data_IF_404681418757
#
_entry.id   IF_404681418757
#
_cell.length_a   1.000
_cell.length_b   1.000
_cell.length_c   1.000
_cell.angle_alpha   90.00
_cell.angle_beta   90.00
_cell.angle_gamma   90.00
#
_symmetry.space_group_name_H-M   'P 1'
#
loop_
_entity.id
_entity.type
_entity.pdbx_description
1 polymer ?
#
# COMPACT_ATOMS: atom_id res chain seq x y z
N UNK A 1 -47.07 -19.99 19.45
CA UNK A 1 -47.59 -19.59 20.15
C UNK A 1 -46.73 -19.95 21.47
N UNK A 2 -46.26 -19.82 22.49
CA UNK A 2 -46.18 -18.59 22.78
C UNK A 2 -44.50 -18.72 23.73
N UNK A 3 -43.72 -17.87 23.04
CA UNK A 3 -42.83 -17.51 23.44
C UNK A 3 -41.93 -16.97 24.98
N UNK A 4 -41.65 -17.73 26.09
CA UNK A 4 -41.29 -17.43 27.65
C UNK A 4 -40.64 -16.23 27.27
N UNK A 5 -40.09 -15.18 28.17
CA UNK A 5 -39.61 -14.18 27.88
C UNK A 5 -38.31 -13.97 29.14
N UNK A 6 -36.78 -13.86 28.10
CA UNK A 6 -35.68 -13.51 28.81
C UNK A 6 -35.79 -12.93 29.55
N UNK A 7 -35.81 -13.05 31.09
CA UNK A 7 -35.48 -12.31 32.41
C UNK A 7 -34.69 -13.26 33.44
N UNK A 8 -33.73 -13.43 33.08
CA UNK A 8 -32.86 -14.31 34.70
C UNK A 8 -31.80 -14.22 34.38
N UNK A 9 -31.31 -13.11 34.30
CA UNK A 9 -29.52 -12.98 34.36
C UNK A 9 -29.19 -11.80 35.29
N UNK A 10 -29.50 -10.70 36.43
CA UNK A 10 -29.70 -10.10 37.24
C UNK A 10 -29.93 -10.58 38.39
N UNK A 11 -29.32 -11.37 39.30
CA UNK A 11 -29.27 -11.38 40.46
C UNK A 11 -29.04 -10.01 41.40
N UNK A 12 -29.85 -9.16 42.05
CA UNK A 12 -29.85 -8.25 42.94
C UNK A 12 -29.30 -8.23 44.42
N UNK A 13 -27.99 -7.79 44.64
CA UNK A 13 -27.35 -7.90 45.73
C UNK A 13 -28.19 -6.80 47.04
N UNK A 14 -28.41 -7.17 48.15
CA UNK A 14 -29.44 -6.21 49.19
C UNK A 14 -28.52 -4.81 49.51
N UNK A 15 -29.50 -4.16 49.94
CA UNK A 15 -28.56 -3.07 50.35
C UNK A 15 -28.46 -2.99 51.34
N UNK A 16 -27.06 -1.92 51.62
CA UNK A 16 -26.59 -1.62 53.42
C UNK A 16 -27.26 -0.40 53.48
N UNK A 17 -27.89 -0.42 54.65
CA UNK A 17 -28.77 0.83 55.29
C UNK A 17 -27.76 1.92 55.23
N UNK A 18 -28.86 3.09 54.96
CA UNK A 18 -28.63 4.78 55.63
C UNK A 18 -27.30 5.17 56.42
N UNK A 19 -26.98 6.25 56.75
CA UNK A 19 -27.29 7.48 56.95
C UNK A 19 -26.30 8.49 57.03
N UNK A 20 -25.73 9.45 56.39
CA UNK A 20 -25.81 10.82 56.70
C UNK A 20 -25.67 12.14 55.68
N UNK A 21 -25.89 13.55 55.82
CA UNK A 21 -26.38 14.11 54.85
C UNK A 21 -25.25 15.26 54.36
N UNK A 22 -25.61 15.93 52.84
CA UNK A 22 -25.15 17.18 52.58
C UNK A 22 -24.70 17.74 52.70
N UNK A 23 -24.13 18.42 51.54
CA UNK A 23 -24.43 19.93 50.85
C UNK A 23 -23.25 20.08 49.81
N UNK A 24 -23.90 20.77 48.55
CA UNK A 24 -22.92 21.21 47.35
C UNK A 24 -22.56 22.89 47.97
N UNK A 25 -21.16 23.01 47.22
CA UNK A 25 -21.30 22.77 45.70
C UNK A 25 -19.61 23.16 45.46
N UNK A 26 -19.01 22.43 43.98
CA UNK A 26 -17.81 23.16 43.16
C UNK A 26 -17.44 22.39 42.29
N UNK A 27 -17.64 22.57 41.22
CA UNK A 27 -16.36 22.18 40.17
C UNK A 27 -14.73 22.43 40.35
N UNK A 28 -13.61 22.03 40.41
CA UNK A 28 -13.31 21.36 38.88
C UNK A 28 -12.40 19.94 38.42
N UNK A 29 -12.83 19.39 37.50
CA UNK A 29 -12.04 18.44 36.75
C UNK A 29 -11.73 17.10 37.37
N UNK A 30 -12.39 16.04 36.78
CA UNK A 30 -12.60 14.74 36.28
C UNK A 30 -11.19 14.22 34.95
N UNK A 31 -9.94 14.24 35.56
CA UNK A 31 -9.14 13.47 34.83
C UNK A 31 -9.86 12.48 34.53
N UNK A 32 -10.12 11.66 32.95
CA UNK A 32 -10.17 10.63 32.81
C UNK A 32 -9.12 9.56 32.82
N UNK A 33 -8.96 8.84 34.23
CA UNK A 33 -8.32 7.99 34.82
C UNK A 33 -8.07 6.91 33.73
N UNK A 34 -6.94 6.99 33.35
CA UNK A 34 -6.45 6.18 32.49
C UNK A 34 -6.24 4.27 33.00
N UNK A 35 -6.81 3.86 32.80
CA UNK A 35 -6.58 2.08 32.56
C UNK A 35 -5.44 2.00 31.98
N UNK A 36 -4.51 1.36 33.03
CA UNK A 36 -3.11 1.14 32.94
C UNK A 36 -2.91 -0.17 32.00
N UNK A 37 -3.83 0.28 30.67
CA UNK A 37 -3.44 -1.33 29.73
C UNK A 37 -2.21 -1.38 29.53
N UNK A 38 -1.38 -2.46 29.36
CA UNK A 38 -0.31 -2.56 28.66
C UNK A 38 -0.15 -2.44 27.15
N UNK A 39 0.44 -2.16 26.80
CA UNK A 39 0.54 -2.43 24.88
C UNK A 39 0.97 -4.10 24.94
N UNK A 40 0.52 -3.94 23.13
CA UNK A 40 0.02 -5.09 22.76
C UNK A 40 2.07 -5.53 22.42
N UNK A 41 3.04 -5.10 23.27
CA UNK A 41 4.14 -5.84 23.40
C UNK A 41 4.15 -7.35 24.10
N UNK A 42 5.78 -8.01 23.22
CA UNK A 42 5.83 -9.58 23.04
C UNK A 42 5.30 -10.23 24.25
N UNK A 43 5.28 -9.90 25.75
CA UNK A 43 5.27 -10.74 26.54
C UNK A 43 3.99 -11.31 26.98
N UNK A 44 2.79 -10.64 26.43
CA UNK A 44 1.56 -11.01 26.66
C UNK A 44 0.46 -11.87 25.93
N UNK A 45 0.77 -13.44 26.41
CA UNK A 45 -0.59 -14.45 25.35
C UNK A 45 -1.31 -14.76 27.00
N UNK A 46 -2.84 -14.97 26.11
CA UNK A 46 -3.73 -15.42 27.00
C UNK A 46 -3.05 -16.99 27.86
N UNK A 47 -3.58 -17.39 28.62
CA UNK A 47 -2.85 -18.85 29.53
C UNK A 47 -4.02 -20.05 28.99
N UNK A 48 -3.79 -21.10 29.16
CA UNK A 48 -3.84 -22.24 28.47
C UNK A 48 -3.90 -22.73 27.57
N UNK A 49 -3.85 -23.51 26.87
CA UNK A 49 -3.53 -24.58 25.74
C UNK A 49 -4.81 -24.10 24.67
N UNK A 50 -4.09 -23.22 23.43
CA UNK A 50 -4.90 -23.23 22.17
C UNK A 50 -4.41 -24.25 20.92
N UNK A 51 -5.20 -24.55 20.51
CA UNK A 51 -5.29 -25.56 19.25
C UNK A 51 -4.96 -24.66 18.40
N UNK A 52 -3.74 -25.22 17.36
CA UNK A 52 -3.01 -24.64 16.10
C UNK A 52 -3.99 -25.05 14.87
N UNK A 53 -4.59 -24.35 14.48
CA UNK A 53 -5.55 -24.41 13.29
C UNK A 53 -4.63 -23.86 12.45
N UNK A 54 -5.45 -24.07 10.87
CA UNK A 54 -5.40 -23.12 9.47
C UNK A 54 -6.88 -21.86 9.57
N UNK A 55 -6.54 -21.10 8.65
CA UNK A 55 -7.97 -20.39 8.80
C UNK A 55 -9.54 -21.25 7.87
N UNK A 56 -9.01 -21.89 6.93
CA UNK A 56 -10.47 -22.81 6.55
C UNK A 56 -10.51 -23.81 7.68
N UNK A 57 -9.88 -24.57 8.64
CA UNK A 57 -10.76 -24.89 9.87
C UNK A 57 -11.51 -24.67 10.96
N UNK A 58 -11.17 -23.10 10.67
CA UNK A 58 -12.14 -22.66 12.01
C UNK A 58 -13.79 -22.76 11.73
N UNK A 59 -14.08 -23.37 13.30
CA UNK A 59 -15.37 -23.40 13.49
C UNK A 59 -16.01 -22.67 14.22
N UNK A 60 -17.37 -22.41 13.97
CA UNK A 60 -18.03 -21.18 14.87
C UNK A 60 -18.08 -21.74 16.10
N UNK A 61 -18.35 -20.99 17.24
CA UNK A 61 -18.79 -21.16 18.34
C UNK A 61 -17.55 -20.88 19.48
N UNK A 62 -17.92 -21.63 20.65
CA UNK A 62 -16.47 -21.57 21.92
C UNK A 62 -15.44 -22.76 21.65
N UNK A 63 -14.25 -21.96 21.11
CA UNK A 63 -13.07 -22.50 21.21
C UNK A 63 -11.74 -21.91 21.70
N UNK A 64 -11.20 -22.65 21.76
CA UNK A 64 -9.20 -22.17 22.51
C UNK A 64 -8.87 -22.29 20.97
N UNK A 65 -8.60 -21.61 20.44
CA UNK A 65 -7.68 -22.04 19.14
C UNK A 65 -6.98 -20.51 18.25
N UNK A 66 -5.55 -20.94 17.76
CA UNK A 66 -4.42 -19.88 17.28
C UNK A 66 -4.34 -19.96 16.02
N UNK A 67 -4.44 -19.12 14.99
CA UNK A 67 -3.86 -19.02 13.97
C UNK A 67 -2.65 -17.82 13.56
N UNK A 68 -2.00 -18.17 12.37
CA UNK A 68 -1.31 -17.36 11.69
C UNK A 68 -1.67 -16.73 10.88
N UNK A 69 -1.42 -15.52 10.17
CA UNK A 69 -1.93 -14.60 9.22
C UNK A 69 -1.35 -13.35 8.38
N UNK A 70 -1.59 -13.02 7.45
CA UNK A 70 -1.04 -11.49 6.92
C UNK A 70 -2.73 -10.67 7.58
N UNK A 71 -2.12 -9.11 7.36
CA UNK A 71 -2.95 -8.24 7.48
C UNK A 71 -3.21 -7.59 5.83
N UNK A 72 -4.52 -8.17 5.61
CA UNK A 72 -4.53 -7.67 4.21
C UNK A 72 -5.69 -6.67 4.06
N UNK A 73 -6.42 -6.30 4.41
CA UNK A 73 -7.52 -5.16 4.34
C UNK A 73 -7.05 -4.57 6.07
N UNK A 74 -7.54 -3.31 6.21
CA UNK A 74 -7.36 -2.49 7.39
C UNK A 74 -8.62 -1.48 6.96
N UNK A 75 -9.90 -1.60 7.60
CA UNK A 75 -10.70 -0.85 7.67
C UNK A 75 -10.37 0.34 8.81
N UNK A 76 -10.40 1.71 8.77
CA UNK A 76 -9.96 2.49 9.37
C UNK A 76 -10.93 2.87 10.43
N UNK A 77 -10.51 2.89 11.88
CA UNK A 77 -11.20 3.44 13.30
C UNK A 77 -12.04 4.42 13.35
N UNK A 78 -13.08 5.20 12.75
CA UNK A 78 -13.42 6.06 12.37
C UNK A 78 -12.57 7.18 12.06
N UNK A 79 -12.93 7.89 10.64
CA UNK A 79 -13.10 9.46 10.87
C UNK A 79 -14.55 9.31 10.57
N UNK A 80 -14.86 10.74 11.23
CA UNK A 80 -16.58 11.22 11.48
C UNK A 80 -17.15 11.17 10.87
N UNK A 81 -16.78 10.17 9.66
CA UNK A 81 -17.34 9.58 8.21
C UNK A 81 -17.60 8.25 7.48
N UNK A 82 -18.01 7.42 8.64
CA UNK A 82 -18.64 6.12 7.94
C UNK A 82 -19.03 6.30 7.02
N UNK A 83 -19.03 5.02 5.60
CA UNK A 83 -20.57 4.48 5.47
C UNK A 83 -21.58 4.15 5.92
N UNK A 84 -22.58 3.93 6.29
CA UNK A 84 -23.64 2.94 7.33
C UNK A 84 -22.96 2.06 7.50
N UNK A 85 -22.21 1.11 6.56
CA UNK A 85 -21.94 0.17 7.16
C UNK A 85 -21.08 -0.04 8.27
N UNK A 86 -20.21 1.05 8.16
CA UNK A 86 -19.06 1.40 9.40
C UNK A 86 -19.61 1.55 11.07
N UNK A 87 -20.78 2.32 10.94
CA UNK A 87 -21.61 3.04 11.99
C UNK A 87 -21.81 2.07 13.37
N UNK A 88 -21.74 0.74 12.66
CA UNK A 88 -22.05 -0.52 13.71
C UNK A 88 -20.77 -0.25 14.77
N UNK A 89 -19.72 -0.32 14.31
CA UNK A 89 -18.20 -0.38 14.82
C UNK A 89 -18.17 0.33 16.25
N UNK A 90 -18.50 0.33 17.07
CA UNK A 90 -17.68 1.14 18.65
C UNK A 90 -16.32 1.82 18.32
N UNK A 91 -16.54 2.60 19.16
CA UNK A 91 -14.84 3.63 19.15
C UNK A 91 -13.72 2.71 19.52
N UNK A 92 -12.15 2.84 19.06
CA UNK A 92 -11.52 2.43 19.32
C UNK A 92 -11.26 0.61 18.90
N UNK A 93 -12.13 0.27 18.35
CA UNK A 93 -12.10 -0.75 17.78
C UNK A 93 -11.90 -0.92 15.77
N UNK A 94 -10.71 -1.56 15.37
CA UNK A 94 -10.42 -1.71 14.15
C UNK A 94 -10.58 -2.98 13.35
N UNK A 95 -11.52 -2.71 12.45
CA UNK A 95 -11.48 -3.87 11.17
C UNK A 95 -10.35 -4.16 10.38
N UNK A 96 -9.99 -5.40 10.50
CA UNK A 96 -9.57 -5.59 9.65
C UNK A 96 -9.32 -7.53 9.17
N UNK A 97 -8.46 -7.43 8.17
CA UNK A 97 -8.90 -8.78 7.05
C UNK A 97 -7.10 -9.12 7.62
N UNK A 98 -7.86 -10.83 8.28
CA UNK A 98 -6.60 -11.81 8.16
C UNK A 98 -6.51 -12.73 7.35
N UNK A 99 -5.81 -13.21 6.52
CA UNK A 99 -5.67 -14.21 5.70
C UNK A 99 -4.70 -15.00 5.63
N UNK A 100 -4.79 -16.61 5.65
CA UNK A 100 -3.31 -17.64 5.79
C UNK A 100 -3.30 -17.84 3.70
N UNK A 101 -2.84 -19.22 4.08
CA UNK A 101 -2.75 -19.97 3.00
C UNK A 101 -3.76 -20.79 2.34
N UNK A 102 -4.84 -20.82 3.52
CA UNK A 102 -5.60 -21.23 3.12
C UNK A 102 -7.49 -20.87 2.96
N UNK A 103 -7.30 -19.49 3.93
CA UNK A 103 -8.51 -18.65 4.25
C UNK A 103 -8.54 -17.69 4.36
N UNK A 104 -9.63 -16.62 4.97
CA UNK A 104 -10.00 -15.49 5.41
C UNK A 104 -10.70 -15.23 6.23
N UNK A 105 -10.25 -14.35 7.24
CA UNK A 105 -11.39 -14.31 8.64
C UNK A 105 -11.04 -12.70 8.48
N UNK A 106 -12.26 -12.02 9.03
CA UNK A 106 -12.24 -10.82 9.59
C UNK A 106 -12.04 -11.09 11.45
N UNK A 107 -11.61 -9.89 11.60
CA UNK A 107 -11.34 -9.77 12.74
C UNK A 107 -11.31 -8.11 13.45
N UNK A 108 -12.13 -7.81 14.77
CA UNK A 108 -12.74 -6.88 15.01
C UNK A 108 -11.88 -6.82 16.69
N UNK A 109 -10.95 -5.52 16.34
CA UNK A 109 -9.32 -5.60 17.21
C UNK A 109 -9.85 -4.38 17.97
N UNK A 110 -9.76 -4.65 19.55
CA UNK A 110 -10.05 -3.37 20.11
C UNK A 110 -8.24 -3.21 20.95
N UNK A 111 -8.19 -2.24 19.71
CA UNK A 111 -7.07 -1.47 19.29
C UNK A 111 -6.68 -0.47 20.68
N UNK A 112 -5.62 0.07 21.32
CA UNK A 112 -4.90 1.37 21.53
C UNK A 112 -4.22 1.77 20.57
N UNK A 113 -3.50 3.15 20.59
CA UNK A 113 -3.04 4.23 20.11
C UNK A 113 -1.24 3.40 19.81
N UNK A 114 -1.06 2.93 20.79
CA UNK A 114 0.02 2.10 20.13
C UNK A 114 0.19 1.20 19.61
N UNK A 115 -1.07 0.27 19.07
CA UNK A 115 -0.69 -0.69 18.19
C UNK A 115 -0.94 0.01 16.85
N UNK A 116 -1.37 1.34 16.63
CA UNK A 116 -1.73 1.96 15.69
C UNK A 116 -0.20 1.48 14.42
N UNK A 117 0.99 1.52 14.59
CA UNK A 117 2.29 1.70 13.93
C UNK A 117 2.36 0.16 13.41
N UNK A 118 2.09 -1.02 14.16
CA UNK A 118 2.04 -2.27 13.85
C UNK A 118 1.00 -2.81 12.92
N UNK A 119 0.18 -1.59 12.97
CA UNK A 119 -1.48 -1.96 12.11
C UNK A 119 -1.58 -1.63 10.56
N UNK A 120 -0.61 -2.33 9.32
CA UNK A 120 -0.29 -2.31 8.50
C UNK A 120 -0.42 -3.52 7.48
N UNK A 121 -0.44 -2.99 5.87
CA UNK A 121 -1.05 -4.23 5.39
C UNK A 121 0.58 -5.16 4.94
N UNK A 122 -0.11 -6.06 5.22
CA UNK A 122 1.18 -7.53 4.68
C UNK A 122 1.65 -8.20 6.00
N UNK A 123 1.04 -7.36 7.34
CA UNK A 123 2.15 -7.57 8.89
C UNK A 123 1.73 -9.09 9.17
N UNK A 124 2.57 -9.72 9.42
CA UNK A 124 2.07 -10.95 10.22
C UNK A 124 1.53 -10.83 11.37
N UNK A 125 0.87 -11.62 11.83
CA UNK A 125 -0.07 -11.82 12.78
C UNK A 125 -0.26 -13.30 13.60
N UNK A 126 -0.22 -13.52 15.05
CA UNK A 126 -0.60 -15.00 15.06
C UNK A 126 -1.90 -13.78 16.03
N UNK A 127 -3.21 -14.37 15.83
CA UNK A 127 -5.04 -14.29 16.58
C UNK A 127 -4.57 -15.65 17.82
N UNK A 128 -5.08 -15.49 18.53
CA UNK A 128 -5.33 -16.37 19.31
C UNK A 128 -6.93 -15.77 19.61
N UNK A 129 -7.96 -17.07 20.06
CA UNK A 129 -9.42 -16.96 20.47
C UNK A 129 -9.96 -17.35 20.95
N UNK A 130 -10.89 -17.28 22.16
CA UNK A 130 -12.15 -18.33 22.60
C UNK A 130 -13.22 -18.97 22.04
N UNK A 131 -13.61 -17.86 21.03
CA UNK A 131 -14.74 -17.45 20.49
C UNK A 131 -14.49 -17.50 19.12
N UNK A 132 -15.40 -17.60 17.96
CA UNK A 132 -15.57 -17.52 17.09
C UNK A 132 -17.09 -17.18 16.39
N UNK A 133 -17.48 -16.34 15.85
CA UNK A 133 -18.72 -16.55 14.99
C UNK A 133 -18.55 -16.36 13.44
N UNK A 134 -20.13 -17.11 12.89
CA UNK A 134 -20.34 -16.81 11.33
C UNK A 134 -20.37 -15.48 11.07
N UNK A 135 -19.72 -15.47 10.05
CA UNK A 135 -19.80 -13.72 9.18
C UNK A 135 -21.24 -13.70 8.46
N UNK A 136 -22.14 -12.85 9.27
CA UNK A 136 -23.31 -12.73 8.41
C UNK A 136 -23.14 -12.25 7.34
N UNK A 137 -24.03 -13.16 6.23
CA UNK A 137 -23.95 -12.39 4.58
C UNK A 137 -24.97 -11.34 4.52
N UNK A 138 -25.86 -10.87 5.60
CA UNK A 138 -26.59 -9.26 6.04
C UNK A 138 -25.35 -8.60 6.79
N UNK A 139 -24.06 -8.74 6.62
CA UNK A 139 -23.25 -7.98 6.96
C UNK A 139 -23.09 -6.67 6.36
N UNK A 140 -22.37 -5.35 6.49
CA UNK A 140 -22.80 -4.53 5.79
C UNK A 140 -21.70 -4.40 5.10
N UNK A 141 -20.36 -5.01 5.48
CA UNK A 141 -19.20 -5.65 4.68
C UNK A 141 -19.37 -6.65 4.39
N UNK A 142 -18.99 -6.86 3.27
CA UNK A 142 -18.76 -8.54 2.07
C UNK A 142 -17.64 -8.36 1.78
N UNK A 143 -16.30 -9.24 2.58
CA UNK A 143 -15.44 -9.18 1.83
C UNK A 143 -15.01 -10.43 1.30
N UNK A 144 -14.48 -11.03 0.12
CA UNK A 144 -14.55 -11.86 -0.84
C UNK A 144 -13.94 -13.68 0.43
N UNK A 145 -14.45 -14.10 0.17
CA UNK A 145 -13.82 -15.64 0.98
C UNK A 145 -14.24 -15.42 2.55
N UNK A 146 -14.67 -13.90 3.01
CA UNK A 146 -14.77 -14.26 4.51
C UNK A 146 -15.98 -15.17 5.16
N UNK A 147 -16.18 -16.24 5.88
CA UNK A 147 -16.81 -16.56 6.22
C UNK A 147 -16.61 -16.85 7.85
N UNK A 148 -16.12 -16.30 8.37
CA UNK A 148 -15.97 -16.08 9.69
C UNK A 148 -15.41 -14.48 10.31
N UNK A 149 -15.36 -14.74 11.79
CA UNK A 149 -15.38 -13.10 12.42
C UNK A 149 -14.88 -13.70 13.94
N UNK A 150 -14.37 -12.75 14.00
CA UNK A 150 -13.30 -13.26 15.94
C UNK A 150 -13.20 -11.76 16.16
N UNK A 151 -13.90 -11.55 17.51
CA UNK A 151 -13.58 -10.43 18.29
C UNK A 151 -12.43 -10.19 18.98
N UNK A 152 -11.28 -9.75 19.23
CA UNK A 152 -9.97 -9.73 19.97
C UNK A 152 -10.35 -8.66 20.48
N UNK A 153 -10.22 -8.58 21.79
CA UNK A 153 -9.98 -7.71 23.40
C UNK A 153 -8.74 -7.60 24.27
N UNK A 154 -7.63 -7.88 23.81
CA UNK A 154 -6.78 -8.20 23.99
C UNK A 154 -6.34 -7.36 25.85
N UNK A 155 -6.66 -8.14 26.58
CA UNK A 155 -6.07 -7.78 28.41
C UNK A 155 -5.90 -8.87 29.17
N UNK A 156 -5.12 -8.86 30.19
CA UNK A 156 -5.00 -9.81 31.29
C UNK A 156 -5.71 -10.73 31.69
N UNK A 157 -7.08 -10.18 31.52
CA UNK A 157 -8.26 -11.83 31.85
C UNK A 157 -8.64 -12.22 30.36
N UNK A 158 -8.22 -11.93 29.26
CA UNK A 158 -8.83 -11.93 28.08
C UNK A 158 -8.59 -13.34 28.01
N UNK A 159 -9.61 -13.96 26.68
CA UNK A 159 -9.30 -15.66 26.12
C UNK A 159 -8.83 -15.20 24.27
N UNK A 160 -8.76 -13.95 24.44
CA UNK A 160 -8.25 -13.34 23.11
C UNK A 160 -6.99 -12.60 23.18
N UNK A 161 -6.38 -12.87 22.09
CA UNK A 161 -4.95 -11.54 22.06
C UNK A 161 -4.76 -11.71 20.15
N UNK A 162 -3.92 -10.74 19.95
CA UNK A 162 -2.89 -10.73 18.76
C UNK A 162 -1.59 -10.24 18.75
N UNK A 163 -0.93 -11.15 18.01
CA UNK A 163 0.61 -10.52 18.59
C UNK A 163 1.36 -10.39 17.10
N UNK A 164 1.92 -8.81 17.10
CA UNK A 164 2.47 -8.71 15.60
C UNK A 164 3.73 -8.87 15.17
N UNK A 165 4.21 -10.15 14.34
CA UNK A 165 5.02 -10.28 14.37
C UNK A 165 6.66 -9.16 13.67
N UNK A 166 7.76 -9.02 14.29
CA UNK A 166 8.12 -8.14 13.65
C UNK A 166 9.05 -8.95 12.57
N UNK A 167 9.49 -8.05 11.17
CA UNK A 167 9.77 -8.68 10.11
C UNK A 167 11.33 -9.03 10.22
N UNK A 168 11.90 -8.26 10.80
CA UNK A 168 13.35 -8.48 10.95
C UNK A 168 14.13 -9.47 11.51
N UNK A 169 13.34 -10.04 12.91
CA UNK A 169 13.99 -10.89 13.89
C UNK A 169 13.93 -12.08 13.64
N UNK A 170 12.92 -13.05 12.65
CA UNK A 170 13.17 -14.06 12.64
C UNK A 170 12.93 -14.31 10.95
N UNK A 171 13.78 -14.93 10.14
CA UNK A 171 13.93 -14.74 8.21
C UNK A 171 13.01 -16.15 7.70
N UNK A 172 12.83 -17.21 8.73
CA UNK A 172 11.95 -18.26 9.03
C UNK A 172 10.52 -17.63 8.87
N UNK A 173 9.85 -16.85 9.03
CA UNK A 173 8.54 -16.23 9.62
C UNK A 173 8.16 -15.36 8.45
N UNK A 174 9.04 -14.71 7.78
CA UNK A 174 9.26 -13.70 6.60
C UNK A 174 8.30 -14.39 5.04
N UNK A 175 7.86 -16.00 5.26
CA UNK A 175 7.83 -16.34 3.98
C UNK A 175 6.28 -16.60 4.38
N UNK A 176 6.38 -16.66 6.06
CA UNK A 176 4.47 -17.09 5.99
C UNK A 176 3.81 -16.48 5.65
N UNK A 177 2.20 -17.53 5.18
CA UNK A 177 1.38 -17.17 4.68
C UNK A 177 1.26 -15.93 3.65
N UNK A 178 1.52 -15.91 2.48
CA UNK A 178 2.30 -15.37 1.22
C UNK A 178 1.44 -16.04 -0.19
N UNK A 179 1.36 -16.88 -0.14
CA UNK A 179 0.66 -17.85 -1.15
C UNK A 179 -0.67 -17.05 -1.10
N UNK A 180 -1.03 -16.29 -2.70
CA UNK A 180 -2.45 -16.07 -2.80
C UNK A 180 -3.29 -17.14 -2.55
N UNK A 181 -4.94 -16.51 -2.02
CA UNK A 181 -5.88 -18.02 -2.48
C UNK A 181 -6.36 -17.99 -3.64
N UNK A 182 -6.50 -19.18 -3.82
CA UNK A 182 -7.34 -20.02 -5.28
C UNK A 182 -6.11 -20.18 -6.22
N UNK A 183 -4.59 -19.54 -5.75
CA UNK A 183 -3.41 -19.97 -6.59
C UNK A 183 -3.19 -21.65 -6.07
N UNK A 184 -3.26 -22.22 -7.26
CA UNK A 184 -3.41 -23.77 -7.36
C UNK A 184 -1.56 -23.80 -7.61
N UNK A 185 -0.77 -24.49 -5.73
CA UNK A 185 0.56 -24.83 -6.46
C UNK A 185 1.08 -25.96 -6.52
N UNK A 186 -0.38 -26.82 -7.02
CA UNK A 186 -0.01 -28.24 -7.51
C UNK A 186 0.62 -28.32 -9.46
N UNK A 187 0.10 -27.46 -9.94
CA UNK A 187 0.86 -27.10 -11.25
C UNK A 187 1.17 -26.13 -11.40
N UNK A 188 2.57 -26.45 -12.00
CA UNK A 188 3.79 -25.33 -12.62
C UNK A 188 2.93 -24.48 -13.46
N UNK A 189 2.01 -25.15 -14.32
CA UNK A 189 1.35 -24.03 -15.01
C UNK A 189 0.13 -23.12 -14.48
N UNK A 190 0.12 -23.37 -13.36
CA UNK A 190 -1.49 -22.47 -12.72
C UNK A 190 -0.99 -21.07 -12.86
N UNK A 191 -2.67 -20.48 -13.54
CA UNK A 191 -2.95 -19.18 -13.78
C UNK A 191 -3.47 -18.93 -12.39
N UNK A 192 -3.10 -17.11 -11.89
CA UNK A 192 -4.38 -16.92 -11.07
C UNK A 192 -4.91 -15.95 -11.58
N UNK A 193 -6.56 -16.66 -10.46
CA UNK A 193 -8.02 -16.48 -11.57
C UNK A 193 -8.27 -15.30 -11.37
N UNK A 194 -8.83 -14.91 -12.67
CA UNK A 194 -8.68 -13.09 -12.83
C UNK A 194 -8.11 -12.42 -12.66
N UNK A 195 -6.44 -12.82 -12.97
CA UNK A 195 -5.50 -11.59 -13.32
C UNK A 195 -5.69 -10.80 -14.18
N UNK A 196 -5.80 -9.34 -14.27
CA UNK A 196 -5.39 -9.02 -15.49
C UNK A 196 -4.74 -7.81 -15.12
N UNK A 197 -4.14 -7.24 -16.41
CA UNK A 197 -3.59 -6.22 -16.43
C UNK A 197 -4.17 -4.86 -15.61
N UNK A 198 -3.02 -4.02 -15.41
CA UNK A 198 -3.16 -2.85 -15.02
C UNK A 198 -3.85 -1.77 -16.09
N UNK A 199 -3.25 -2.03 -17.24
CA UNK A 199 -4.10 -1.22 -18.39
C UNK A 199 -5.27 -1.59 -18.85
N UNK A 200 -5.93 -2.67 -18.82
CA UNK A 200 -7.45 -3.39 -18.57
C UNK A 200 -8.20 -2.99 -17.64
N UNK A 201 -7.29 -2.94 -16.17
CA UNK A 201 -7.86 -2.38 -15.25
C UNK A 201 -8.63 -1.08 -15.47
N UNK A 202 -7.70 -0.24 -15.70
CA UNK A 202 -7.80 1.66 -16.16
C UNK A 202 -8.99 1.37 -17.23
N UNK A 203 -9.07 0.75 -18.59
CA UNK A 203 -10.19 0.61 -19.07
C UNK A 203 -11.42 0.34 -18.65
N UNK A 204 -11.91 0.64 -17.66
CA UNK A 204 -12.76 -0.10 -17.02
C UNK A 204 -13.70 -1.36 -18.00
N UNK A 205 -13.51 -2.45 -18.17
CA UNK A 205 -13.83 -3.41 -19.61
C UNK A 205 -14.19 -4.25 -17.87
N UNK A 206 -13.89 -4.51 -17.06
CA UNK A 206 -14.23 -5.51 -15.80
C UNK A 206 -15.51 -4.78 -15.08
N UNK A 207 -15.57 -3.42 -15.12
CA UNK A 207 -16.61 -2.71 -13.86
C UNK A 207 -18.24 -2.64 -14.62
N UNK A 208 -18.36 -3.37 -15.57
CA UNK A 208 -20.00 -2.93 -15.56
C UNK A 208 -20.20 -4.44 -16.75
N UNK A 209 -19.92 -5.17 -16.20
CA UNK A 209 -21.02 -6.62 -17.01
C UNK A 209 -20.82 -7.84 -15.27
N UNK A 210 -21.75 -7.52 -14.73
CA UNK A 210 -22.15 -8.86 -14.23
C UNK A 210 -21.90 -9.94 -15.05
N UNK A 211 -20.52 -10.29 -14.68
CA UNK A 211 -20.16 -12.06 -15.60
C UNK A 211 -21.18 -12.78 -14.96
N UNK A 212 -21.82 -13.99 -15.33
CA UNK A 212 -22.24 -15.01 -15.30
C UNK A 212 -21.61 -15.85 -14.47
N UNK A 213 -19.87 -15.38 -14.69
CA UNK A 213 -18.92 -16.06 -13.49
C UNK A 213 -18.39 -15.06 -12.47
N UNK A 214 -18.91 -15.33 -10.96
CA UNK A 214 -18.06 -14.78 -9.91
C UNK A 214 -16.82 -14.86 -9.70
N UNK A 215 -16.08 -14.17 -11.13
CA UNK A 215 -15.03 -14.33 -10.90
C UNK A 215 -14.08 -13.17 -10.31
N UNK A 216 -13.90 -13.06 -9.21
CA UNK A 216 -12.94 -11.89 -8.66
C UNK A 216 -11.87 -10.64 -9.61
N UNK A 217 -11.90 -9.65 -9.66
CA UNK A 217 -11.03 -9.06 -10.53
C UNK A 217 -9.70 -9.15 -9.46
N UNK A 218 -8.58 -9.37 -10.01
CA UNK A 218 -6.99 -9.28 -9.81
C UNK A 218 -6.38 -8.15 -10.38
N UNK A 219 -5.44 -7.75 -9.67
CA UNK A 219 -4.63 -6.99 -10.44
C UNK A 219 -3.23 -6.93 -9.62
N UNK A 220 -2.11 -7.49 -10.46
CA UNK A 220 -0.63 -7.39 -9.61
C UNK A 220 0.27 -6.05 -10.25
N UNK A 221 0.79 -5.04 -9.29
CA UNK A 221 1.45 -4.58 -9.39
C UNK A 221 2.90 -4.07 -8.91
N UNK A 222 3.83 -3.32 -9.16
CA UNK A 222 5.33 -3.39 -8.42
C UNK A 222 4.46 -1.66 -7.95
N UNK A 223 4.98 -1.66 -6.57
CA UNK A 223 5.64 0.12 -6.17
C UNK A 223 6.32 0.91 -7.21
N UNK A 224 6.25 2.13 -7.77
CA UNK A 224 7.62 2.57 -8.01
C UNK A 224 7.66 3.19 -7.39
N UNK A 225 7.44 4.30 -6.55
CA UNK A 225 7.39 5.30 -6.25
C UNK A 225 6.32 5.64 -4.25
N UNK A 226 6.84 6.21 -3.51
CA UNK A 226 6.33 6.44 -2.49
C UNK A 226 6.00 8.37 -1.61
N UNK A 227 4.67 8.47 -2.33
CA UNK A 227 4.80 10.43 -2.56
C UNK A 227 4.81 10.26 -0.54
N UNK A 228 4.77 12.05 -0.55
CA UNK A 228 5.03 12.02 1.09
C UNK A 228 3.40 11.97 1.28
N UNK A 229 3.30 12.63 3.09
CA UNK A 229 1.99 12.25 3.85
C UNK A 229 1.70 13.94 3.66
N UNK A 230 0.16 13.60 3.41
CA UNK A 230 -0.23 14.91 3.01
C UNK A 230 -1.59 15.03 3.67
N UNK A 231 -1.47 16.04 4.64
CA UNK A 231 -3.29 15.90 5.41
C UNK A 231 -4.13 17.18 4.58
N UNK A 232 -5.47 16.84 3.78
CA UNK A 232 -6.11 17.16 3.11
C UNK A 232 -7.12 17.66 3.72
N UNK A 233 -7.85 18.84 3.17
CA UNK A 233 -9.37 18.93 4.10
C UNK A 233 -10.88 18.26 3.17
N UNK A 234 -11.35 18.15 3.85
CA UNK A 234 -12.70 17.25 3.19
C UNK A 234 -13.51 18.33 2.66
N UNK A 235 -13.71 18.14 1.29
CA UNK A 235 -14.57 19.30 0.94
C UNK A 235 -16.14 18.85 1.32
N UNK A 236 -16.99 19.49 2.38
CA UNK A 236 -17.78 19.51 2.60
C UNK A 236 -18.27 19.31 3.82
N UNK A 237 -16.67 19.00 4.71
CA UNK A 237 -17.38 18.72 6.20
C UNK A 237 -16.24 19.56 6.94
N UNK A 238 -16.45 19.78 8.21
CA UNK A 238 -14.95 20.17 9.01
C UNK A 238 -14.09 19.03 9.10
N UNK A 239 -13.00 18.86 8.71
CA UNK A 239 -12.29 17.17 9.44
C UNK A 239 -11.01 17.64 8.28
N UNK A 240 -9.72 16.87 8.71
CA UNK A 240 -8.66 16.69 8.17
C UNK A 240 -8.46 15.16 7.69
N UNK A 241 -8.37 14.81 6.79
CA UNK A 241 -7.56 13.59 6.26
C UNK A 241 -5.87 13.24 6.25
N UNK A 242 -5.52 12.03 6.13
CA UNK A 242 -4.66 11.73 6.00
C UNK A 242 -4.34 11.23 4.00
N UNK A 243 -3.39 11.29 3.72
CA UNK A 243 -3.38 11.12 1.83
C UNK A 243 -1.60 10.53 2.16
N UNK A 244 -1.36 9.14 1.19
CA UNK A 244 -0.44 9.20 0.84
C UNK A 244 -1.02 8.68 -0.64
N UNK A 245 0.22 9.11 -1.80
CA UNK A 245 -0.02 9.08 -3.10
C UNK A 245 1.02 8.01 -2.94
N UNK A 246 0.63 6.53 -3.60
CA UNK A 246 2.02 5.96 -4.27
C UNK A 246 1.96 5.18 -5.67
N UNK A 247 2.79 5.54 -6.06
CA UNK A 247 2.72 5.22 -7.84
C UNK A 247 3.02 3.69 -8.00
N UNK A 248 2.31 3.17 -8.45
CA UNK A 248 2.55 1.46 -8.88
C UNK A 248 2.22 1.03 -10.44
N UNK A 249 2.99 0.28 -10.95
CA UNK A 249 3.01 0.27 -12.44
C UNK A 249 2.84 -1.39 -12.83
N UNK A 250 2.44 -1.81 -13.62
CA UNK A 250 2.72 -3.34 -14.00
C UNK A 250 3.84 -2.89 -15.35
N UNK A 251 3.91 -4.08 -16.71
CA UNK A 251 4.08 -4.17 -17.43
C UNK A 251 3.51 -3.20 -18.62
N UNK A 252 2.14 -2.70 -18.17
CA UNK A 252 1.30 -2.81 -19.43
C UNK A 252 0.90 -0.73 -18.84
N UNK A 253 1.00 -0.52 -18.11
CA UNK A 253 0.74 0.68 -17.46
C UNK A 253 1.61 1.61 -16.04
N UNK A 254 1.16 2.54 -15.64
CA UNK A 254 1.59 3.12 -14.38
C UNK A 254 0.03 3.59 -13.47
N UNK A 255 -0.18 4.07 -12.31
CA UNK A 255 -1.57 4.65 -11.64
C UNK A 255 -0.70 5.09 -10.63
N UNK A 256 -1.86 5.87 -9.96
CA UNK A 256 -1.70 6.31 -8.61
C UNK A 256 -2.73 5.34 -7.60
N UNK A 257 -1.92 5.00 -6.75
CA UNK A 257 -2.68 4.11 -5.51
C UNK A 257 -2.83 5.30 -4.33
N UNK A 258 -4.22 5.61 -4.14
CA UNK A 258 -4.39 6.38 -2.95
C UNK A 258 -4.87 5.64 -1.80
N UNK A 259 -3.92 6.22 -0.76
CA UNK A 259 -4.11 5.58 0.56
C UNK A 259 -4.60 6.71 1.40
N UNK A 260 -5.64 6.46 2.55
CA UNK A 260 -6.22 7.07 3.69
C UNK A 260 -6.07 6.86 4.50
N UNK A 261 -6.02 7.41 5.53
CA UNK A 261 -5.99 7.23 7.12
C UNK A 261 -5.24 6.29 7.58
N UNK A 262 -5.81 4.88 8.17
CA UNK A 262 -5.03 4.08 8.45
C UNK A 262 -4.65 3.39 7.47
N UNK A 263 -4.43 3.47 6.54
CA UNK A 263 -3.81 2.66 5.33
C UNK A 263 -2.82 3.14 5.29
N UNK A 264 -2.10 4.57 5.75
CA UNK A 264 -1.13 5.34 5.09
C UNK A 264 -0.31 5.10 5.46
N UNK A 265 -0.17 4.27 7.14
CA UNK A 265 1.02 3.47 7.67
C UNK A 265 1.24 2.51 6.94
N UNK A 266 0.84 1.53 6.29
CA UNK A 266 1.49 0.52 5.13
C UNK A 266 2.46 1.20 4.04
N UNK A 267 2.41 2.23 3.98
CA UNK A 267 3.20 2.66 2.19
C UNK A 267 4.74 3.09 3.50
N UNK A 268 4.72 2.75 4.68
CA UNK A 268 5.94 2.89 4.98
C UNK A 268 7.06 1.48 5.09
N UNK A 269 6.51 0.44 5.04
CA UNK A 269 6.90 -1.01 4.52
C UNK A 269 7.53 -1.42 3.29
N UNK A 270 6.58 0.05 2.19
CA UNK A 270 6.96 -0.19 1.15
C UNK A 270 7.96 0.39 0.45
N UNK A 271 9.09 -0.42 -0.58
CA UNK A 271 10.05 -0.20 -0.96
C UNK A 271 9.96 -0.05 -2.26
N UNK A 272 10.17 0.91 -3.14
CA UNK A 272 10.16 1.16 -4.74
C UNK A 272 11.08 0.41 -5.45
N UNK A 273 10.51 -0.24 -6.39
CA UNK A 273 11.07 -1.14 -7.85
C UNK A 273 11.16 -2.54 -6.51
N UNK A 274 11.11 -2.77 -5.91
CA UNK A 274 10.87 -4.05 -4.89
C UNK A 274 9.20 -4.78 -4.61
N UNK A 275 8.69 -4.08 -3.44
CA UNK A 275 7.52 -4.10 -3.25
C UNK A 275 6.34 -4.70 -4.28
N UNK A 276 5.66 -5.88 -4.37
CA UNK A 276 4.65 -5.91 -4.87
C UNK A 276 3.31 -6.13 -4.46
N UNK A 277 2.44 -5.99 -4.83
CA UNK A 277 1.39 -5.81 -4.43
C UNK A 277 0.24 -6.46 -5.18
N UNK A 278 -1.01 -7.59 -4.54
CA UNK A 278 -1.60 -8.19 -5.36
C UNK A 278 -3.09 -7.89 -5.32
N UNK A 279 -3.97 -6.89 -5.92
CA UNK A 279 -5.01 -6.45 -5.09
C UNK A 279 -6.40 -7.51 -5.98
N UNK A 280 -7.31 -7.96 -4.78
CA UNK A 280 -8.29 -8.52 -5.37
C UNK A 280 -9.58 -7.52 -4.99
N UNK A 281 -9.92 -7.44 -6.18
CA UNK A 281 -11.53 -6.47 -6.02
C UNK A 281 -10.65 -5.12 -5.39
N UNK A 282 -10.11 -4.60 -6.25
CA UNK A 282 -9.40 -3.15 -6.05
C UNK A 282 -10.37 -2.23 -6.77
N UNK A 283 -10.52 -0.76 -5.69
CA UNK A 283 -11.68 0.29 -6.32
C UNK A 283 -11.31 0.99 -7.21
N UNK A 284 -11.53 1.06 -8.45
CA UNK A 284 -11.05 2.00 -9.51
C UNK A 284 -11.69 3.41 -9.04
N UNK A 285 -10.70 4.69 -9.28
CA UNK A 285 -10.43 6.09 -8.93
C UNK A 285 -10.68 6.45 -10.51
N UNK A 286 -12.15 6.88 -11.06
CA UNK A 286 -11.59 7.52 -12.36
C UNK A 286 -11.77 8.67 -12.79
N UNK A 287 -10.92 9.30 -13.27
CA UNK A 287 -10.01 10.57 -14.42
C UNK A 287 -11.36 11.67 -13.96
N UNK A 288 -11.44 12.25 -12.81
CA UNK A 288 -12.40 13.25 -13.33
C UNK A 288 -11.79 14.59 -13.21
N UNK A 289 -10.81 14.75 -13.65
CA UNK A 289 -10.09 16.23 -14.22
C UNK A 289 -9.08 15.95 -15.10
N UNK A 290 -9.21 16.61 -16.49
CA UNK A 290 -8.30 16.63 -17.40
C UNK A 290 -6.75 15.97 -17.22
N UNK A 291 -5.91 16.29 -15.71
CA UNK A 291 -4.98 16.61 -15.38
C UNK A 291 -4.73 15.02 -14.27
N UNK A 292 -5.84 14.40 -13.80
CA UNK A 292 -5.67 13.43 -13.04
C UNK A 292 -5.49 12.07 -13.53
N UNK A 293 -4.77 11.68 -13.29
CA UNK A 293 -4.39 9.93 -13.51
C UNK A 293 -5.56 9.39 -12.92
N UNK A 294 -6.45 8.57 -13.53
CA UNK A 294 -7.04 7.38 -12.71
C UNK A 294 -6.06 6.42 -12.10
N UNK A 295 -6.85 6.45 -10.80
CA UNK A 295 -6.42 5.45 -9.88
C UNK A 295 -6.89 4.26 -9.39
N UNK A 296 -6.03 3.60 -8.38
CA UNK A 296 -6.49 2.86 -7.49
C UNK A 296 -6.69 2.90 -6.25
N UNK A 297 -7.74 1.91 -5.43
CA UNK A 297 -8.00 2.44 -4.13
C UNK A 297 -8.24 1.11 -3.42
N UNK A 298 -8.11 1.36 -2.09
CA UNK A 298 -8.46 0.00 -0.92
C UNK A 298 -9.72 0.52 -0.80
N UNK A 299 -11.10 -0.61 -1.39
CA UNK A 299 -12.28 -0.77 -0.70
C UNK A 299 -12.36 -1.52 0.47
N UNK A 300 -13.69 -1.28 1.46
CA UNK A 300 -13.98 -2.24 2.62
C UNK A 300 -14.04 -3.42 2.13
N UNK A 301 -14.23 -3.82 0.96
CA UNK A 301 -14.65 -5.51 -0.04
C UNK A 301 -13.08 -5.74 -0.50
N UNK A 302 -11.96 -5.01 -0.60
CA UNK A 302 -10.64 -4.88 -1.25
C UNK A 302 -9.61 -5.70 -0.44
N UNK A 303 -8.88 -7.22 -0.80
CA UNK A 303 -8.16 -7.37 -0.77
C UNK A 303 -6.72 -7.42 -0.96
N UNK A 304 -5.56 -7.06 -0.31
CA UNK A 304 -4.35 -6.69 -0.68
C UNK A 304 -3.20 -7.63 -0.13
N UNK A 305 -2.60 -8.35 -1.06
CA UNK A 305 -1.41 -9.17 -0.82
C UNK A 305 -0.24 -8.28 -0.74
N UNK A 306 0.40 -8.37 0.04
CA UNK A 306 1.97 -7.72 0.18
C UNK A 306 2.55 -8.87 -0.12
N UNK A 307 3.66 -8.36 -1.52
CA UNK A 307 4.72 -9.65 -1.72
C UNK A 307 4.32 -10.43 -1.81
N UNK A 308 2.91 -11.34 -2.38
CA UNK A 308 3.08 -12.41 -2.94
C UNK A 308 3.64 -13.20 -3.42
N UNK A 309 3.32 -14.49 -2.66
CA UNK A 309 4.52 -15.92 -3.07
C UNK A 309 4.16 -16.55 -4.39
N UNK A 310 4.18 -16.51 -5.73
CA UNK A 310 3.68 -17.15 -6.51
C UNK A 310 4.73 -16.80 -7.83
N UNK A 311 4.88 -17.30 -9.32
CA UNK A 311 5.37 -17.15 -10.60
C UNK A 311 5.40 -15.74 -10.81
N UNK A 312 3.91 -15.13 -11.09
CA UNK A 312 4.25 -13.84 -11.62
C UNK A 312 4.56 -12.61 -10.68
N UNK A 313 4.31 -12.61 -9.56
CA UNK A 313 4.78 -12.09 -8.50
C UNK A 313 6.62 -11.88 -8.68
N UNK A 314 7.18 -13.18 -8.82
CA UNK A 314 8.83 -12.85 -8.94
C UNK A 314 8.73 -12.31 -10.21
N UNK A 315 8.21 -13.00 -11.30
CA UNK A 315 8.74 -12.16 -12.42
C UNK A 315 8.57 -10.47 -12.88
N UNK A 316 7.73 -10.38 -12.25
CA UNK A 316 6.95 -8.67 -12.06
C UNK A 316 8.34 -8.28 -10.95
N UNK A 317 8.74 -8.48 -10.14
CA UNK A 317 10.00 -8.17 -8.78
C UNK A 317 10.41 -7.66 -10.38
N UNK A 318 11.72 -8.91 -10.63
CA UNK A 318 12.52 -8.89 -11.41
C UNK A 318 12.64 -7.98 -12.71
N UNK A 319 11.09 -8.00 -13.28
CA UNK A 319 10.92 -6.84 -14.08
C UNK A 319 11.38 -5.86 -13.84
N UNK A 320 10.94 -4.88 -12.66
CA UNK A 320 10.76 -3.70 -12.04
C UNK A 320 12.33 -3.38 -11.67
N UNK A 321 13.20 -4.50 -11.16
CA UNK A 321 14.41 -4.41 -10.51
C UNK A 321 15.03 -4.20 -12.04
N UNK A 322 14.97 -4.88 -12.99
CA UNK A 322 16.18 -5.04 -14.64
C UNK A 322 15.38 -3.02 -15.12
N UNK A 323 14.17 -2.64 -14.66
CA UNK A 323 13.95 -1.30 -15.26
C UNK A 323 14.71 -0.36 -14.51
N UNK A 324 14.77 -0.70 -13.00
CA UNK A 324 15.30 0.43 -12.07
C UNK A 324 17.15 0.33 -12.55
N UNK A 325 17.73 -0.41 -12.43
CA UNK A 325 19.28 -0.89 -13.03
C UNK A 325 19.01 -0.25 -14.18
N UNK A 326 18.44 -0.50 -15.68
CA UNK A 326 18.81 0.45 -16.46
C UNK A 326 18.67 1.83 -16.46
N UNK A 327 17.73 2.19 -15.70
CA UNK A 327 17.46 3.66 -15.03
C UNK A 327 18.76 4.37 -14.31
N UNK A 328 19.66 3.38 -13.93
CA UNK A 328 20.62 3.59 -12.53
C UNK A 328 22.27 3.78 -13.85
N UNK A 329 21.95 3.38 -14.73
CA UNK A 329 23.06 3.12 -15.69
C UNK A 329 23.68 4.28 -15.53
N UNK A 330 24.15 5.21 -15.07
CA UNK A 330 25.18 5.89 -14.77
C UNK A 330 26.31 5.36 -15.93
N UNK A 331 25.90 5.91 -17.30
CA UNK A 331 26.49 5.54 -18.69
C UNK A 331 28.53 6.36 -18.00
N UNK A 332 29.10 5.63 -17.69
CA UNK A 332 30.66 6.10 -17.32
C UNK A 332 30.90 7.05 -18.19
N UNK A 333 31.62 8.25 -18.02
CA UNK A 333 32.26 9.02 -18.86
C UNK A 333 33.28 8.26 -19.43
N UNK A 334 33.36 8.84 -20.76
CA UNK A 334 34.48 7.69 -21.47
C UNK A 334 35.71 7.30 -21.17
N UNK A 335 36.60 6.78 -20.63
CA UNK A 335 37.73 6.91 -20.16
C UNK A 335 38.72 7.01 -20.99
N UNK A 336 39.51 8.26 -21.04
CA UNK A 336 40.47 8.46 -21.85
C UNK A 336 40.17 9.45 -23.35
N UNK A 337 39.01 9.83 -22.84
CA UNK A 337 38.15 10.53 -23.55
C UNK A 337 37.90 12.12 -23.08
N UNK A 338 37.85 12.08 -22.03
CA UNK A 338 37.35 13.57 -21.26
C UNK A 338 38.41 13.38 -20.21
N UNK A 339 39.01 14.33 -19.56
CA UNK A 339 40.10 14.05 -18.38
C UNK A 339 39.01 15.36 -17.52
N UNK A 340 38.47 14.22 -16.59
CA UNK A 340 37.65 15.13 -15.51
C UNK A 340 38.06 16.05 -14.65
N UNK A 341 39.60 15.81 -14.21
CA UNK A 341 40.45 16.94 -12.91
C UNK A 341 40.76 18.30 -14.05
N UNK A 342 41.52 18.16 -15.33
CA UNK A 342 41.45 19.20 -16.36
C UNK A 342 40.42 19.51 -16.73
N UNK A 343 39.04 19.15 -16.74
CA UNK A 343 37.84 19.93 -17.06
C UNK A 343 37.57 21.14 -15.90
N UNK A 344 37.80 20.29 -14.29
CA UNK A 344 37.29 21.17 -13.10
C UNK A 344 38.51 21.95 -12.94
N UNK A 345 39.56 21.74 -13.49
CA UNK A 345 40.87 22.48 -12.76
C UNK A 345 41.82 22.97 -13.91
N UNK A 346 42.03 22.74 -14.88
CA UNK A 346 42.40 23.11 -15.91
C UNK A 346 42.39 24.29 -16.68
N UNK A 347 43.17 24.93 -17.45
CA UNK A 347 43.73 26.33 -17.36
C UNK A 347 42.31 26.52 -18.54
N UNK A 348 41.79 25.57 -19.35
CA UNK A 348 41.43 25.90 -20.87
C UNK A 348 39.37 25.39 -20.08
N UNK A 349 38.93 26.14 -19.69
CA UNK A 349 37.48 26.28 -19.91
C UNK A 349 36.67 25.64 -21.05
N UNK A 350 36.42 24.70 -21.82
CA UNK A 350 35.57 24.45 -22.96
C UNK A 350 34.61 23.77 -22.55
N UNK A 351 33.90 25.63 -22.65
CA UNK A 351 32.23 25.75 -22.65
C UNK A 351 31.75 26.25 -23.90
N UNK A 352 30.95 25.25 -23.86
CA UNK A 352 30.34 25.36 -25.81
C UNK A 352 28.84 25.99 -25.27
N UNK A 353 28.39 26.52 -26.50
CA UNK A 353 26.67 27.11 -26.23
C UNK A 353 26.33 26.05 -27.54
N UNK A 354 24.76 26.26 -27.12
CA UNK A 354 24.53 25.36 -28.68
C UNK A 354 24.80 26.15 -30.15
N UNK A 355 24.94 26.96 -30.02
CA UNK A 355 25.44 28.02 -31.02
C UNK A 355 26.79 27.44 -31.53
N UNK A 356 27.64 27.71 -30.75
CA UNK A 356 28.77 26.80 -30.90
C UNK A 356 29.31 25.30 -31.55
N UNK A 357 28.30 24.57 -31.24
CA UNK A 357 28.19 23.01 -31.42
C UNK A 357 27.32 23.57 -32.77
N UNK A 358 26.39 24.09 -33.26
CA UNK A 358 25.56 24.02 -34.08
C UNK A 358 26.48 24.29 -35.75
N UNK A 359 27.13 25.66 -35.57
CA UNK A 359 28.10 26.27 -36.33
C UNK A 359 29.02 25.16 -36.41
N UNK A 360 29.74 24.33 -35.71
CA UNK A 360 30.64 23.65 -35.95
C UNK A 360 30.59 22.21 -36.23
N UNK A 361 29.22 21.91 -36.12
CA UNK A 361 28.57 20.27 -36.51
C UNK A 361 28.73 21.03 -38.45
N UNK A 362 28.26 21.88 -38.67
CA UNK A 362 27.63 22.19 -40.16
C UNK A 362 29.01 22.72 -40.88
N UNK A 363 30.01 23.20 -40.56
CA UNK A 363 31.49 22.84 -40.59
C UNK A 363 31.88 21.73 -41.33
N UNK A 364 31.85 20.64 -39.79
CA UNK A 364 32.64 19.18 -40.38
C UNK A 364 31.81 18.36 -39.77
N UNK A 365 30.67 17.12 -40.06
CA UNK A 365 29.95 16.80 -39.37
C UNK A 365 30.29 15.34 -38.85
N UNK A 366 31.90 15.12 -38.89
CA UNK A 366 33.06 13.97 -38.22
C UNK A 366 33.01 14.43 -37.08
N UNK A 367 33.28 16.07 -36.71
CA UNK A 367 33.73 16.23 -35.64
C UNK A 367 32.72 15.99 -33.87
N UNK A 368 33.85 15.37 -33.39
CA UNK A 368 33.51 14.89 -32.06
C UNK A 368 33.47 15.84 -30.56
N UNK A 369 32.49 16.64 -30.35
CA UNK A 369 32.66 17.56 -28.82
C UNK A 369 33.08 16.86 -27.46
N UNK A 370 33.86 17.31 -27.36
CA UNK A 370 33.81 16.75 -25.49
C UNK A 370 33.58 18.41 -24.54
N UNK A 371 33.42 18.39 -23.76
CA UNK A 371 32.82 20.03 -23.59
C UNK A 371 31.79 20.16 -22.47
N UNK A 372 32.10 21.21 -21.44
CA UNK A 372 30.73 21.71 -20.81
C UNK A 372 29.84 22.59 -21.92
N UNK A 373 28.40 22.24 -21.73
CA UNK A 373 27.47 22.97 -22.40
C UNK A 373 26.98 23.64 -21.26
N UNK A 374 26.96 25.01 -21.74
CA UNK A 374 26.34 26.32 -20.97
C UNK A 374 25.15 26.34 -22.14
N UNK A 375 23.98 25.82 -21.42
CA UNK A 375 22.84 26.32 -21.31
C UNK A 375 21.80 26.65 -20.61
N UNK A 376 20.80 27.59 -21.09
CA UNK A 376 19.23 28.22 -20.36
C UNK A 376 18.68 27.47 -20.23
N UNK A 377 17.62 27.03 -19.06
CA UNK A 377 16.97 26.21 -19.15
C UNK A 377 15.50 27.39 -18.54
N UNK A 378 14.94 27.59 -19.58
CA UNK A 378 14.15 28.43 -19.43
C UNK A 378 12.46 27.61 -19.24
N UNK A 379 11.87 28.16 -18.63
CA UNK A 379 10.22 27.68 -18.32
C UNK A 379 10.29 25.96 -17.82
N UNK A 380 11.36 25.74 -17.27
CA UNK A 380 11.05 24.40 -16.53
C UNK A 380 11.42 24.74 -14.94
N UNK A 381 9.91 24.29 -14.23
CA UNK A 381 9.61 24.38 -13.22
C UNK A 381 10.29 23.89 -12.45
N UNK A 382 11.49 23.48 -12.02
CA UNK A 382 12.08 21.95 -11.53
C UNK A 382 12.13 22.25 -10.22
N UNK A 383 12.01 22.77 -9.40
CA UNK A 383 11.69 23.02 -7.73
C UNK A 383 10.15 22.25 -7.49
N UNK A 384 8.90 23.32 -8.49
CA UNK A 384 7.77 23.10 -8.32
C UNK A 384 7.53 21.22 -8.66
N UNK A 385 8.31 20.75 -10.05
CA UNK A 385 8.09 19.76 -10.39
C UNK A 385 9.15 18.55 -9.33
N UNK A 386 10.07 19.06 -8.58
CA UNK A 386 10.07 18.20 -7.46
C UNK A 386 9.33 18.31 -6.16
N UNK A 387 8.57 19.45 -6.11
CA UNK A 387 7.63 19.24 -4.63
C UNK A 387 6.46 18.57 -5.56
N UNK A 388 6.25 17.93 -6.48
CA UNK A 388 5.03 17.23 -7.66
C UNK A 388 5.44 16.11 -7.67
N UNK A 389 6.28 15.71 -7.80
CA UNK A 389 7.42 14.65 -7.77
C UNK A 389 7.04 13.86 -9.25
N UNK A 390 7.33 15.08 -10.21
CA UNK A 390 7.17 15.09 -11.68
C UNK A 390 8.93 15.51 -12.50
N UNK A 391 9.62 14.89 -11.35
CA UNK A 391 10.87 14.78 -11.90
C UNK A 391 11.38 13.65 -12.46
N UNK A 392 11.08 13.20 -13.31
CA UNK A 392 11.88 11.99 -13.85
C UNK A 392 13.47 12.31 -14.65
N UNK A 393 13.81 11.13 -14.20
CA UNK A 393 15.34 10.87 -15.12
C UNK A 393 14.99 9.63 -16.33
N UNK A 394 15.58 10.33 -17.56
CA UNK A 394 15.71 9.99 -18.87
C UNK A 394 16.70 9.41 -19.42
N UNK A 395 17.35 8.61 -19.77
CA UNK A 395 18.25 8.12 -20.77
C UNK A 395 18.18 8.59 -22.25
N UNK A 396 19.11 9.10 -22.93
CA UNK A 396 18.89 10.06 -24.60
C UNK A 396 19.50 8.65 -24.73
N UNK A 397 18.84 7.95 -25.41
CA UNK A 397 19.49 6.58 -26.55
C UNK A 397 20.11 7.06 -27.99
N UNK A 398 21.60 6.64 -28.16
CA UNK A 398 21.61 6.51 -29.59
C UNK A 398 20.98 5.77 -30.23
N UNK A 399 19.85 6.02 -31.35
CA UNK A 399 19.42 5.30 -32.54
C UNK A 399 20.46 5.28 -33.06
N UNK A 400 21.36 4.01 -32.95
CA UNK A 400 22.13 3.19 -34.23
C UNK A 400 21.09 2.99 -35.27
N UNK A 401 21.19 3.89 -36.60
CA UNK A 401 20.72 3.59 -38.11
C UNK A 401 21.19 2.09 -38.10
N UNK A 402 21.07 0.89 -38.47
CA UNK A 402 21.03 0.28 -39.27
C UNK A 402 19.99 -0.37 -40.05
N UNK A 403 20.84 0.10 -41.24
CA UNK A 403 19.75 0.48 -42.77
C UNK A 403 18.91 -0.99 -42.86
N UNK A 404 17.40 -0.76 -43.45
CA UNK A 404 17.18 -1.28 -44.31
C UNK A 404 15.77 -0.19 -44.75
N UNK A 405 15.73 0.02 -45.90
CA UNK A 405 14.91 0.90 -46.53
C UNK A 405 13.66 0.69 -46.80
N UNK A 406 12.27 1.44 -46.03
CA UNK A 406 11.27 1.83 -46.00
C UNK A 406 10.60 2.83 -45.79
N UNK A 407 10.21 3.68 -46.94
CA UNK A 407 9.47 4.85 -46.99
C UNK A 407 8.12 4.67 -45.97
N UNK A 408 8.42 5.84 -44.97
CA UNK A 408 6.49 6.11 -44.51
C UNK A 408 6.99 7.32 -43.49
N UNK A 409 5.50 8.04 -42.97
CA UNK A 409 5.11 9.50 -43.80
C UNK A 409 5.50 10.26 -42.85
N UNK A 410 5.61 11.80 -43.52
CA UNK A 410 5.63 12.88 -43.18
C UNK A 410 5.24 13.38 -41.66
N UNK A 411 5.53 12.82 -40.53
CA UNK A 411 5.30 13.83 -39.30
C UNK A 411 5.43 14.68 -38.73
N UNK A 412 5.04 15.75 -38.88
CA UNK A 412 5.49 17.14 -38.18
C UNK A 412 6.08 17.32 -37.04
N UNK A 413 7.55 17.73 -37.46
CA UNK A 413 8.46 17.86 -36.27
C UNK A 413 7.96 19.12 -35.67
N UNK A 414 7.96 18.44 -34.36
CA UNK A 414 7.99 19.91 -32.70
C UNK A 414 8.74 18.89 -31.99
N UNK A 415 9.19 19.64 -31.34
CA UNK A 415 10.31 18.95 -29.54
C UNK A 415 10.91 17.87 -29.75
N UNK A 416 12.31 18.18 -30.74
CA UNK A 416 13.94 17.63 -29.91
C UNK A 416 13.86 18.37 -28.63
N UNK A 417 14.14 16.92 -27.92
CA UNK A 417 14.42 17.10 -26.66
C UNK A 417 15.71 17.19 -26.20
N UNK A 418 16.51 18.22 -25.96
CA UNK A 418 18.17 18.24 -25.33
C UNK A 418 17.55 17.80 -23.58
N UNK A 419 18.76 16.87 -23.60
CA UNK A 419 18.74 16.83 -21.58
C UNK A 419 19.98 16.79 -22.19
N UNK A 420 20.13 18.20 -20.36
CA UNK A 420 21.31 18.25 -19.80
C UNK A 420 21.84 17.71 -17.86
N UNK A 421 22.31 17.01 -18.01
CA UNK A 421 23.12 16.46 -16.41
C UNK A 421 23.25 18.13 -15.78
N UNK A 422 22.48 18.01 -14.68
CA UNK A 422 23.06 19.42 -13.56
C UNK A 422 23.92 18.59 -12.73
N UNK A 423 25.24 18.69 -12.32
CA UNK A 423 25.55 18.66 -11.08
C UNK A 423 25.99 19.49 -10.31
N UNK A 424 25.36 19.52 -9.18
CA UNK A 424 25.13 20.68 -8.64
C UNK A 424 26.46 20.35 -7.57
N UNK A 425 27.57 21.00 -7.93
CA UNK A 425 28.54 21.30 -6.64
C UNK A 425 28.01 22.49 -5.72
N UNK A 426 28.48 22.21 -4.34
CA UNK A 426 28.24 22.85 -3.61
C UNK A 426 29.92 23.47 -3.28
N UNK A 427 29.97 25.00 -3.28
CA UNK A 427 30.92 25.68 -3.47
C UNK A 427 30.90 26.60 -1.71
#
# INVERSE_FOLDING_TARGET
MVIPPIQSFYQKEPPASSAFSQTLPGTPGSNPTGTNRAPLTETWKPQGTYQRVNISELQSGRGKVRFMGRIVNICPTKPDHQPRALSSIPSGFHFMVVKDNTGVVAVKLLGTQSDLPNLHLGKLVTVWTGFVAEYSTAAAIQVPFVSMFIPVHPGPASQSCIKFHQDETNPEETGLCRIPLEYDTSSASSQMPGLISLKAFMKGTHTNEKREDDTLTRVLVCVSSVGPRKTIKTYNKPGTLELVEVHVCDETDHCVLKLYSDQVISARTWTAGHTILLFTNAKFYPRKRINENPGLGIALNSKVDVDPDFPDAYWLRRMAEAQTKRERVHTPFPVGVWDVEEAINGPNRVLYTLADVDERVREDSSVVFTGKLNVLILGASICESQRQNRLCCFECFRRSQLEHGGSFPQASWATELFAIFIAFGYG
#
